data_IF_066057160678
#
_entry.id   IF_066057160678
#
_cell.length_a   1.000
_cell.length_b   1.000
_cell.length_c   1.000
_cell.angle_alpha   90.00
_cell.angle_beta   90.00
_cell.angle_gamma   90.00
#
_symmetry.space_group_name_H-M   'P 1'
#
loop_
_entity.id
_entity.type
_entity.pdbx_description
1 polymer ?
#
# COMPACT_ATOMS: atom_id res chain seq x y z
N UNK A 1 19.81 20.89 11.92
CA UNK A 1 20.15 20.14 13.07
C UNK A 1 18.58 19.71 13.81
N UNK A 2 17.63 19.93 12.86
CA UNK A 2 16.21 19.14 13.74
C UNK A 2 15.93 18.36 12.64
N UNK A 3 16.02 18.06 11.24
CA UNK A 3 15.58 16.61 10.39
C UNK A 3 16.40 15.26 10.83
N UNK A 4 17.34 15.27 11.69
CA UNK A 4 17.90 13.63 12.32
C UNK A 4 16.42 13.05 13.14
N UNK A 5 16.31 13.38 13.83
CA UNK A 5 15.07 12.82 14.81
C UNK A 5 14.04 12.04 14.00
N UNK A 6 13.19 13.27 12.72
CA UNK A 6 12.04 12.47 12.17
C UNK A 6 11.94 11.35 11.62
N UNK A 7 13.29 11.18 10.79
CA UNK A 7 13.61 9.86 10.28
C UNK A 7 13.42 8.76 11.03
N UNK A 8 13.99 8.53 12.42
CA UNK A 8 13.29 7.62 13.23
C UNK A 8 12.51 7.15 13.58
N UNK A 9 11.07 7.91 13.73
CA UNK A 9 10.07 7.78 14.11
C UNK A 9 9.01 7.53 12.68
N UNK A 10 9.57 8.28 11.56
CA UNK A 10 8.66 7.58 10.68
C UNK A 10 9.21 5.79 9.79
N UNK A 11 11.16 6.09 9.76
CA UNK A 11 11.04 4.68 9.44
C UNK A 11 10.80 3.91 10.64
N UNK A 12 10.30 4.10 11.75
CA UNK A 12 9.78 3.14 12.67
C UNK A 12 8.88 2.53 12.49
N UNK A 13 7.73 3.66 12.12
CA UNK A 13 6.21 3.31 11.91
C UNK A 13 6.40 2.41 10.43
N UNK A 14 6.96 3.46 9.68
CA UNK A 14 7.02 2.78 8.40
C UNK A 14 7.17 0.77 8.11
N UNK A 15 7.96 0.78 8.82
CA UNK A 15 8.22 -0.98 9.17
C UNK A 15 7.35 -1.58 10.06
N UNK A 16 7.06 -0.46 11.19
CA UNK A 16 5.47 -1.18 11.31
C UNK A 16 4.58 -1.63 11.04
N UNK A 17 4.16 -0.69 10.06
CA UNK A 17 3.12 -0.68 9.31
C UNK A 17 3.24 -2.02 8.30
N UNK A 18 4.44 -1.94 7.65
CA UNK A 18 4.89 -2.87 6.67
C UNK A 18 4.78 -4.11 7.27
N UNK A 19 5.11 -4.28 8.34
CA UNK A 19 4.83 -5.54 9.51
C UNK A 19 3.61 -5.97 9.74
N UNK A 20 2.35 -5.30 9.84
CA UNK A 20 1.06 -5.39 10.20
C UNK A 20 0.71 -5.92 8.47
N UNK A 21 1.00 -5.60 7.59
CA UNK A 21 0.69 -5.89 6.11
C UNK A 21 0.79 -7.16 5.81
N UNK A 22 2.75 -7.38 6.07
CA UNK A 22 3.18 -9.02 6.21
C UNK A 22 2.44 -9.78 7.27
N UNK A 23 2.33 -9.21 8.32
CA UNK A 23 1.55 -10.44 8.86
C UNK A 23 0.73 -10.78 8.78
N UNK A 24 -0.94 -9.92 8.20
CA UNK A 24 -1.66 -9.76 7.54
C UNK A 24 -1.62 -10.79 6.55
N UNK A 25 -0.98 -10.99 5.62
CA UNK A 25 -0.30 -11.79 4.40
C UNK A 25 0.11 -13.18 5.11
N UNK A 26 0.12 -13.69 5.66
CA UNK A 26 0.92 -14.27 6.41
C UNK A 26 -0.62 -15.41 7.37
N UNK A 27 -1.38 -14.55 7.94
CA UNK A 27 -2.12 -15.07 8.31
C UNK A 27 -3.46 -15.26 7.35
N UNK A 28 -3.68 -15.00 6.42
CA UNK A 28 -4.32 -14.80 5.49
C UNK A 28 -4.31 -16.17 4.37
N UNK A 29 -2.51 -16.95 4.32
CA UNK A 29 -2.07 -17.59 3.94
C UNK A 29 -2.40 -19.01 4.56
N UNK A 30 -2.02 -18.77 6.16
CA UNK A 30 -2.30 -19.60 6.48
C UNK A 30 -3.56 -20.12 7.21
N UNK A 31 -4.94 -18.96 7.16
CA UNK A 31 -5.44 -19.40 7.21
C UNK A 31 -6.57 -20.94 5.95
N UNK A 32 -6.17 -20.27 4.63
CA UNK A 32 -6.07 -21.11 3.60
C UNK A 32 -5.20 -22.28 3.60
N UNK A 33 -4.11 -22.64 3.65
CA UNK A 33 -3.58 -23.68 4.83
C UNK A 33 -4.31 -24.73 5.40
N UNK A 34 -4.53 -24.25 6.21
CA UNK A 34 -5.46 -25.06 7.48
C UNK A 34 -6.92 -25.12 6.35
N UNK A 35 -7.32 -24.57 5.88
CA UNK A 35 -8.47 -25.28 5.19
C UNK A 35 -8.12 -26.35 3.91
N UNK A 36 -7.20 -25.98 3.61
CA UNK A 36 -6.95 -27.41 2.78
C UNK A 36 -6.37 -28.49 3.62
N UNK A 37 -5.96 -28.51 5.06
CA UNK A 37 -5.12 -29.31 5.64
C UNK A 37 -6.48 -29.69 5.69
N UNK A 38 -7.83 -29.64 5.99
CA UNK A 38 -9.17 -30.18 6.41
C UNK A 38 -9.20 -30.24 7.70
N UNK A 39 -9.38 -28.98 8.28
CA UNK A 39 -9.36 -29.07 9.83
C UNK A 39 -10.23 -28.49 9.99
N UNK A 40 -11.32 -28.93 10.20
CA UNK A 40 -13.13 -28.66 10.16
C UNK A 40 -13.32 -27.86 11.46
N UNK A 41 -12.78 -27.02 12.19
CA UNK A 41 -12.58 -26.19 13.29
C UNK A 41 -13.20 -24.72 12.72
N UNK A 42 -13.24 -24.47 13.99
CA UNK A 42 -13.46 -22.76 13.52
C UNK A 42 -12.22 -21.83 13.67
N UNK A 43 -10.91 -22.47 14.02
CA UNK A 43 -9.79 -21.90 13.83
C UNK A 43 -9.55 -21.46 12.06
N UNK A 44 -9.85 -22.19 11.05
CA UNK A 44 -9.57 -20.95 10.04
C UNK A 44 -10.36 -20.01 9.32
N UNK A 45 -11.60 -19.99 9.79
CA UNK A 45 -12.24 -18.74 10.50
C UNK A 45 -11.96 -17.59 11.43
N UNK A 46 -11.57 -18.38 12.06
CA UNK A 46 -11.04 -17.19 13.73
C UNK A 46 -9.83 -16.38 13.14
N UNK A 47 -8.53 -17.49 12.02
CA UNK A 47 -7.48 -16.79 11.75
C UNK A 47 -7.64 -15.92 10.67
N UNK A 48 -8.77 -15.94 9.74
CA UNK A 48 -9.71 -15.49 8.32
C UNK A 48 -9.87 -14.21 8.92
N UNK A 49 -10.69 -14.50 9.85
CA UNK A 49 -11.45 -12.84 10.26
C UNK A 49 -10.26 -12.00 11.12
N UNK A 50 -9.26 -12.69 11.79
CA UNK A 50 -7.96 -11.58 12.20
C UNK A 50 -7.15 -11.26 11.44
N UNK A 51 -6.93 -11.66 9.99
CA UNK A 51 -6.39 -11.87 9.10
C UNK A 51 -7.37 -10.58 8.56
N UNK A 52 -8.69 -10.49 8.16
CA UNK A 52 -9.42 -8.98 7.61
C UNK A 52 -9.69 -8.19 8.68
N UNK A 53 -9.44 -8.15 10.09
CA UNK A 53 -9.40 -7.10 11.07
C UNK A 53 -7.94 -6.36 10.87
N UNK A 54 -7.11 -7.16 11.09
CA UNK A 54 -5.59 -6.46 10.51
C UNK A 54 -5.50 -6.06 8.96
N UNK A 55 -5.60 -6.14 8.29
CA UNK A 55 -5.42 -5.83 6.70
C UNK A 55 -6.74 -5.76 5.92
N UNK A 56 -8.03 -5.85 6.32
CA UNK A 56 -8.78 -5.39 5.75
C UNK A 56 -9.63 -4.32 6.29
N UNK A 57 -9.49 -3.69 6.89
CA UNK A 57 -9.88 -2.54 7.88
C UNK A 57 -10.21 -1.50 7.06
N UNK A 58 -9.10 -1.01 6.56
CA UNK A 58 -8.87 0.58 5.54
C UNK A 58 -10.12 -0.02 4.32
N UNK A 59 -9.73 -0.77 4.03
CA UNK A 59 -10.40 -1.03 2.28
C UNK A 59 -12.10 -1.41 3.00
N UNK A 60 -12.36 -1.76 4.32
CA UNK A 60 -14.05 -1.66 4.14
C UNK A 60 -14.23 -0.86 5.14
N UNK A 61 -13.57 0.10 5.24
CA UNK A 61 -13.80 1.93 5.66
C UNK A 61 -13.71 2.61 4.36
N UNK A 62 -13.06 2.53 3.54
CA UNK A 62 -12.53 2.95 2.27
C UNK A 62 -14.21 3.02 1.31
N UNK A 63 -14.44 1.50 1.11
CA UNK A 63 -15.68 1.09 0.51
C UNK A 63 -17.23 1.23 1.21
N UNK A 64 -17.07 1.74 2.18
CA UNK A 64 -18.09 1.74 3.12
C UNK A 64 -18.57 3.30 2.95
N UNK A 65 -17.60 4.30 2.95
CA UNK A 65 -17.87 5.41 1.94
C UNK A 65 -18.06 5.45 0.80
N UNK A 66 -17.51 5.10 -0.09
CA UNK A 66 -18.12 4.94 -1.50
C UNK A 66 -18.90 4.45 -1.81
N UNK A 67 -19.81 3.30 -1.15
CA UNK A 67 -20.90 2.95 -0.99
C UNK A 67 -22.02 4.03 -0.39
N UNK A 68 -21.69 4.78 0.59
CA UNK A 68 -22.45 5.84 1.02
C UNK A 68 -22.55 6.87 -0.22
N UNK A 69 -21.40 7.00 -1.09
CA UNK A 69 -21.93 8.31 -1.99
C UNK A 69 -22.25 7.32 -3.16
N UNK A 70 -22.22 5.91 -3.44
CA UNK A 70 -22.81 5.55 -4.50
C UNK A 70 -21.94 5.91 -6.18
N UNK A 71 -20.85 6.38 -5.35
CA UNK A 71 -19.96 6.38 -6.72
C UNK A 71 -18.97 5.30 -7.22
N UNK A 72 -19.20 5.16 -8.68
CA UNK A 72 -18.68 3.87 -8.78
C UNK A 72 -16.78 4.13 -9.18
N UNK A 73 -16.40 3.39 -7.81
CA UNK A 73 -14.81 3.61 -7.86
C UNK A 73 -14.29 2.13 -7.60
N UNK A 74 -12.89 2.03 -7.31
CA UNK A 74 -12.52 0.88 -7.10
C UNK A 74 -12.50 0.03 -5.77
N UNK A 75 -12.81 1.26 -5.05
CA UNK A 75 -13.08 0.61 -3.26
C UNK A 75 -14.61 -0.54 -3.23
N UNK A 76 -15.58 0.55 -4.36
CA UNK A 76 -17.06 0.01 -4.07
C UNK A 76 -16.79 -1.63 -4.63
N UNK A 77 -15.89 -1.86 -5.54
CA UNK A 77 -15.52 -2.89 -6.48
C UNK A 77 -14.75 -3.80 -5.52
N UNK A 78 -14.42 -3.38 -4.84
CA UNK A 78 -13.36 -4.37 -4.17
C UNK A 78 -14.57 -4.59 -2.63
N UNK A 79 -14.87 -4.21 -2.46
CA UNK A 79 -15.47 -4.11 -0.85
C UNK A 79 -17.17 -4.95 -1.58
N UNK A 80 -17.36 -4.85 -2.54
CA UNK A 80 -18.28 -5.91 -2.82
C UNK A 80 -17.98 -7.06 -3.41
N UNK A 81 -17.02 -7.47 -3.85
CA UNK A 81 -16.41 -8.69 -3.93
C UNK A 81 -16.05 -9.28 -2.21
N UNK A 82 -15.53 -8.69 -1.40
CA UNK A 82 -15.23 -8.81 0.08
C UNK A 82 -16.66 -9.16 0.62
N UNK A 83 -17.48 -8.66 0.44
CA UNK A 83 -18.76 -8.37 1.16
C UNK A 83 -19.26 -10.09 0.59
N UNK A 84 -19.36 -10.22 -0.76
CA UNK A 84 -19.40 -12.05 -1.48
C UNK A 84 -19.11 -12.61 -0.95
N UNK A 85 -17.95 -12.79 -1.10
CA UNK A 85 -16.84 -14.07 -0.26
C UNK A 85 -17.55 -14.17 1.20
N UNK A 86 -17.63 -13.01 1.73
CA UNK A 86 -18.51 -13.28 3.81
C UNK A 86 -20.16 -13.64 3.78
N UNK A 87 -20.72 -13.74 2.39
CA UNK A 87 -21.97 -13.76 2.46
C UNK A 87 -22.26 -15.67 2.14
N UNK A 88 -21.06 -15.94 1.31
CA UNK A 88 -21.15 -17.38 0.91
C UNK A 88 -20.13 -18.08 1.66
N UNK A 89 -19.71 -18.06 3.07
CA UNK A 89 -18.95 -18.10 4.16
C UNK A 89 -17.88 -18.32 3.81
N UNK A 90 -17.18 -18.27 2.45
CA UNK A 90 -15.76 -17.99 2.02
C UNK A 90 -14.56 -17.27 2.83
N UNK A 91 -14.56 -16.96 4.44
CA UNK A 91 -13.81 -16.21 5.08
C UNK A 91 -12.38 -16.25 4.78
N UNK A 92 -11.68 -17.51 3.98
CA UNK A 92 -10.51 -17.64 3.58
C UNK A 92 -10.09 -16.65 2.09
N UNK A 93 -10.84 -17.33 1.65
CA UNK A 93 -11.27 -16.25 -0.03
C UNK A 93 -11.22 -14.67 0.52
N UNK A 94 -11.98 -14.46 1.21
CA UNK A 94 -12.38 -13.20 1.69
C UNK A 94 -10.90 -12.18 2.52
N UNK A 95 -10.16 -13.11 3.06
CA UNK A 95 -9.25 -13.03 3.89
C UNK A 95 -7.91 -12.22 2.44
N UNK A 96 -7.76 -13.26 2.03
CA UNK A 96 -6.63 -13.04 0.81
C UNK A 96 -7.08 -12.22 -0.63
N UNK A 97 -8.01 -11.98 -0.84
CA UNK A 97 -8.58 -10.69 -1.78
C UNK A 97 -8.49 -9.54 -0.74
N UNK A 98 -8.99 -9.02 0.54
CA UNK A 98 -9.06 -8.39 1.19
C UNK A 98 -7.30 -7.73 1.70
N UNK A 99 -6.26 -8.74 2.09
CA UNK A 99 -4.87 -8.73 2.20
C UNK A 99 -3.99 -8.33 1.12
N UNK A 100 -4.35 -8.66 -0.49
CA UNK A 100 -3.52 -8.62 -1.58
C UNK A 100 -3.66 -7.20 -2.32
N UNK A 101 -4.99 -6.69 -1.91
CA UNK A 101 -5.43 -5.43 -1.93
C UNK A 101 -4.72 -4.17 -0.91
N UNK A 102 -4.66 -4.58 0.29
CA UNK A 102 -3.93 -3.78 1.06
C UNK A 102 -2.10 -3.94 0.77
N UNK A 103 -1.65 -4.45 -0.03
CA UNK A 103 -0.38 -5.14 -0.49
C UNK A 103 -0.10 -4.14 -1.49
N UNK A 104 -1.01 -4.26 -2.30
CA UNK A 104 -1.09 -3.44 -3.72
C UNK A 104 -1.10 -1.82 -3.44
N UNK A 105 -2.13 -1.63 -2.61
CA UNK A 105 -2.37 -0.23 -2.27
C UNK A 105 -0.59 0.18 -1.49
N UNK A 106 -0.36 -0.50 -0.80
CA UNK A 106 1.59 -0.04 -0.14
C UNK A 106 2.04 -0.17 -1.23
N UNK A 107 1.97 -0.89 -2.23
CA UNK A 107 2.71 -1.09 -3.63
C UNK A 107 3.01 0.22 -4.40
N UNK A 108 1.69 0.73 -4.11
CA UNK A 108 1.54 1.60 -5.35
C UNK A 108 2.04 2.77 -4.89
N UNK A 109 1.58 3.24 -3.44
CA UNK A 109 2.51 4.68 -2.64
C UNK A 109 4.20 4.67 -2.85
N UNK A 110 4.21 3.16 -2.96
CA UNK A 110 5.87 3.31 -2.99
C UNK A 110 6.47 3.26 -3.99
N UNK A 111 5.76 2.83 -5.09
CA UNK A 111 5.86 3.23 -6.82
C UNK A 111 5.86 4.78 -6.71
N UNK A 112 5.14 4.90 -6.66
CA UNK A 112 4.58 6.53 -6.58
C UNK A 112 5.91 7.39 -6.33
N UNK A 113 6.72 7.02 -4.69
CA UNK A 113 7.38 8.00 -4.48
C UNK A 113 8.79 8.08 -4.95
N UNK A 114 8.72 6.58 -5.52
CA UNK A 114 10.11 6.53 -5.96
C UNK A 114 10.18 6.96 -7.26
N UNK A 115 9.43 7.04 -7.98
CA UNK A 115 8.69 7.73 -8.94
C UNK A 115 9.34 9.41 -9.26
N UNK A 116 8.86 9.76 -8.03
CA UNK A 116 8.97 11.19 -7.93
C UNK A 116 10.20 11.58 -7.35
N UNK A 117 10.59 10.57 -6.69
CA UNK A 117 11.86 11.23 -6.30
C UNK A 117 13.06 11.00 -7.35
N UNK A 118 13.44 10.00 -8.47
CA UNK A 118 14.15 9.68 -9.84
C UNK A 118 13.67 11.45 -10.26
N UNK A 119 12.46 11.56 -10.44
CA UNK A 119 11.95 13.23 -11.17
C UNK A 119 12.71 14.17 -10.98
N UNK A 120 12.32 14.52 -9.35
CA UNK A 120 13.29 15.51 -8.82
C UNK A 120 14.60 15.28 -8.84
N UNK A 121 15.29 14.21 -8.57
CA UNK A 121 17.13 14.22 -9.26
C UNK A 121 17.19 14.38 -10.20
N UNK A 122 16.22 14.30 -11.06
CA UNK A 122 16.69 14.44 -12.38
C UNK A 122 16.40 16.03 -12.93
N UNK A 123 15.79 16.95 -12.74
CA UNK A 123 15.36 17.99 -12.23
C UNK A 123 16.63 18.89 -11.55
N UNK A 124 16.94 18.44 -10.55
CA UNK A 124 17.88 19.24 -9.34
C UNK A 124 19.34 18.98 -10.41
N UNK A 125 19.37 17.86 -11.46
CA UNK A 125 20.47 17.95 -12.61
C UNK A 125 20.15 19.21 -13.35
N UNK A 126 19.56 19.65 -13.83
CA UNK A 126 19.48 20.65 -14.64
C UNK A 126 19.69 21.70 -13.93
N UNK A 127 21.08 22.73 -13.96
CA UNK A 127 20.95 24.19 -13.44
C UNK A 127 20.29 24.91 -13.82
N UNK A 128 19.88 26.44 -13.06
CA UNK A 128 18.84 27.28 -13.71
C UNK A 128 20.48 28.06 -14.37
N UNK A 129 21.66 27.90 -14.24
CA UNK A 129 22.84 28.66 -14.79
C UNK A 129 23.52 27.88 -15.40
N UNK A 130 23.75 27.77 -16.78
CA UNK A 130 24.64 27.49 -17.60
C UNK A 130 26.30 28.22 -18.36
N UNK A 131 27.31 28.01 -17.63
CA UNK A 131 28.34 28.81 -18.22
C UNK A 131 29.04 28.81 -19.45
N UNK A 132 28.06 29.55 -20.68
CA UNK A 132 28.12 29.35 -22.18
C UNK A 132 29.88 30.44 -22.73
N UNK A 133 30.52 29.50 -23.45
CA UNK A 133 31.56 30.67 -23.83
C UNK A 133 31.14 31.11 -25.37
N UNK A 134 31.87 32.48 -25.00
CA UNK A 134 31.01 33.16 -25.64
C UNK A 134 32.29 33.28 -27.21
N UNK A 135 31.76 33.81 -28.80
CA UNK A 135 33.03 34.19 -29.13
C UNK A 135 34.17 34.32 -29.60
N UNK A 136 34.31 35.49 -28.35
CA UNK A 136 35.82 35.90 -27.67
C UNK A 136 36.57 35.85 -27.05
N UNK A 137 36.06 34.26 -26.50
CA UNK A 137 36.91 33.47 -25.59
C UNK A 137 36.60 33.85 -24.30
N UNK A 138 35.61 34.96 -23.92
CA UNK A 138 35.17 34.95 -22.26
C UNK A 138 34.37 33.82 -22.27
N UNK A 139 33.85 33.74 -20.59
CA UNK A 139 32.87 32.67 -20.19
C UNK A 139 32.21 33.70 -19.46
N UNK A 140 30.46 33.94 -19.86
CA UNK A 140 29.53 34.39 -19.21
C UNK A 140 28.70 33.39 -18.52
N UNK A 141 28.56 33.53 -17.08
CA UNK A 141 26.92 32.62 -16.92
C UNK A 141 25.75 33.25 -17.61
N UNK A 142 25.21 32.11 -18.29
CA UNK A 142 23.58 32.49 -18.57
C UNK A 142 22.17 31.44 -17.90
N UNK A 143 21.56 32.36 -17.39
CA UNK A 143 20.13 31.62 -17.15
C UNK A 143 19.58 30.35 -18.37
#
# INVERSE_FOLDING_TARGET
MAQSCACGSDCARSRRENGRIGVGLALALGAEAAEWAGLADAAPAVLAALAIAIAGREVLWHGLRALAQLRPNIYLLMTLAGAGALVLGKWGEAAVVLTLYALAELLEQRAAERSERSLRAALELAPNEATAQHPDGTWQPTP
#
